data_IF_736509747701
#
_entry.id   IF_736509747701
#
_cell.length_a   1.000
_cell.length_b   1.000
_cell.length_c   1.000
_cell.angle_alpha   90.00
_cell.angle_beta   90.00
_cell.angle_gamma   90.00
#
_symmetry.space_group_name_H-M   'P 1'
#
loop_
_entity.id
_entity.type
_entity.pdbx_description
1 polymer ?
#
# COMPACT_ATOMS: atom_id res chain seq x y z
N UNK A 1 -12.35 -11.00 -11.84
CA UNK A 1 -11.24 -10.04 -12.48
C UNK A 1 -11.22 -8.67 -11.52
N UNK A 2 -10.09 -8.28 -11.70
CA UNK A 2 -10.01 -7.38 -10.59
C UNK A 2 -9.87 -6.11 -11.49
N UNK A 3 -10.71 -5.07 -10.58
CA UNK A 3 -11.19 -3.99 -11.48
C UNK A 3 -9.77 -3.11 -11.16
N UNK A 4 -9.40 -2.53 -11.23
CA UNK A 4 -7.76 -1.14 -11.19
C UNK A 4 -8.77 0.14 -11.20
N UNK A 5 -8.51 0.88 -10.22
CA UNK A 5 -8.96 1.90 -9.86
C UNK A 5 -7.90 3.08 -10.24
N UNK A 6 -7.70 3.96 -11.15
CA UNK A 6 -7.23 5.27 -11.26
C UNK A 6 -7.07 6.00 -10.27
N UNK A 7 -5.74 6.59 -10.05
CA UNK A 7 -6.13 8.04 -9.50
C UNK A 7 -6.88 9.66 -10.54
N UNK A 8 -6.50 8.91 -11.51
CA UNK A 8 -6.94 9.97 -12.65
C UNK A 8 -8.78 9.49 -13.06
N UNK A 9 -9.14 10.80 -12.49
CA UNK A 9 -11.36 10.30 -12.60
C UNK A 9 -11.67 10.00 -14.48
N UNK A 10 -10.37 10.30 -15.42
CA UNK A 10 -10.43 10.99 -16.78
C UNK A 10 -9.61 9.34 -17.08
N UNK A 11 -9.35 8.40 -16.78
CA UNK A 11 -8.76 7.45 -17.27
C UNK A 11 -9.82 6.01 -17.13
N UNK A 12 -10.27 5.76 -18.31
CA UNK A 12 -10.90 4.78 -18.96
C UNK A 12 -9.57 3.48 -18.88
N UNK A 13 -9.78 2.85 -17.55
CA UNK A 13 -8.93 1.83 -17.50
C UNK A 13 -9.81 0.75 -18.05
N UNK A 14 -8.22 -0.04 -18.90
CA UNK A 14 -8.90 -1.47 -19.72
C UNK A 14 -9.07 -2.63 -18.37
N UNK A 15 -9.48 -3.63 -18.84
CA UNK A 15 -9.81 -5.08 -18.20
C UNK A 15 -8.35 -5.22 -17.97
N UNK A 16 -7.10 -4.99 -18.59
CA UNK A 16 -5.94 -5.46 -18.74
C UNK A 16 -4.82 -4.90 -17.22
N UNK A 17 -4.38 -5.54 -16.90
CA UNK A 17 -3.34 -5.44 -15.33
C UNK A 17 -2.47 -4.64 -15.88
N UNK A 18 -2.00 -3.74 -15.43
CA UNK A 18 -1.03 -2.36 -15.10
C UNK A 18 0.31 -2.91 -15.54
N UNK A 19 1.21 -2.41 -16.38
CA UNK A 19 2.61 -2.79 -16.12
C UNK A 19 3.52 -2.23 -15.56
N UNK A 20 4.36 -3.42 -14.97
CA UNK A 20 5.34 -2.87 -14.08
C UNK A 20 6.98 -2.89 -15.34
N UNK A 21 7.20 -1.41 -14.90
CA UNK A 21 8.20 -0.47 -15.72
C UNK A 21 9.23 0.17 -14.74
N UNK A 22 9.94 0.59 -15.13
CA UNK A 22 11.45 1.48 -14.55
C UNK A 22 11.51 2.62 -14.41
N UNK A 23 11.30 2.98 -13.05
CA UNK A 23 10.92 4.64 -13.06
C UNK A 23 12.26 5.34 -13.84
N UNK A 24 13.52 4.87 -13.69
CA UNK A 24 14.79 5.53 -13.95
C UNK A 24 14.41 5.77 -15.30
N UNK A 25 13.58 5.75 -16.23
CA UNK A 25 13.22 6.24 -17.78
C UNK A 25 12.69 7.89 -17.65
N UNK A 26 11.96 7.62 -16.63
CA UNK A 26 11.32 9.32 -16.58
C UNK A 26 11.54 10.32 -15.34
N UNK A 27 13.06 9.88 -15.36
CA UNK A 27 14.42 10.74 -14.74
C UNK A 27 13.51 11.49 -13.06
N UNK A 28 12.67 11.04 -12.61
CA UNK A 28 11.75 10.70 -10.86
C UNK A 28 13.24 10.28 -9.97
N UNK A 29 13.04 11.57 -9.04
CA UNK A 29 13.85 10.98 -7.97
C UNK A 29 12.49 10.84 -6.68
N UNK A 30 12.10 9.63 -6.67
CA UNK A 30 10.86 9.46 -5.53
C UNK A 30 11.45 8.69 -4.59
N UNK A 31 12.66 8.45 -4.53
CA UNK A 31 12.88 6.75 -3.78
C UNK A 31 12.51 5.47 -4.28
N UNK A 32 11.96 5.09 -5.24
CA UNK A 32 11.77 3.73 -5.82
C UNK A 32 12.12 3.65 -6.96
N UNK A 33 12.37 2.33 -7.52
CA UNK A 33 13.00 1.92 -9.25
C UNK A 33 11.88 1.82 -9.66
N UNK A 34 10.88 1.37 -9.07
CA UNK A 34 9.89 0.47 -10.33
C UNK A 34 8.67 0.82 -9.84
N UNK A 35 7.66 1.10 -11.25
CA UNK A 35 6.20 1.16 -10.35
C UNK A 35 5.79 0.32 -11.85
N UNK A 36 4.33 0.51 -11.93
CA UNK A 36 3.55 0.28 -12.70
C UNK A 36 2.71 1.51 -13.39
N UNK A 37 3.15 1.00 -14.68
CA UNK A 37 2.20 2.41 -16.21
C UNK A 37 0.29 1.75 -15.92
N UNK A 38 -0.19 2.71 -15.77
CA UNK A 38 -1.49 2.58 -15.93
C UNK A 38 -1.66 2.33 -17.54
N UNK A 39 -2.92 1.43 -18.11
CA UNK A 39 -2.99 1.30 -19.56
C UNK A 39 -3.80 2.24 -19.94
N UNK A 40 -4.65 3.11 -18.95
CA UNK A 40 -5.52 3.89 -20.11
C UNK A 40 -4.74 5.01 -19.57
N UNK A 41 -4.38 5.70 -18.84
CA UNK A 41 -3.70 7.46 -18.86
C UNK A 41 -1.79 7.12 -19.11
N UNK A 42 -1.34 6.19 -18.85
CA UNK A 42 -0.36 5.77 -19.23
C UNK A 42 0.56 6.68 -17.98
N UNK A 43 -0.17 7.05 -17.48
CA UNK A 43 0.45 7.69 -15.74
C UNK A 43 1.33 6.59 -14.95
N UNK A 44 2.64 6.59 -14.38
CA UNK A 44 3.16 5.84 -13.75
C UNK A 44 2.45 5.84 -12.35
N UNK A 45 2.50 4.87 -11.89
CA UNK A 45 1.62 5.07 -10.28
C UNK A 45 2.16 3.66 -9.77
N UNK A 46 1.89 3.63 -8.10
CA UNK A 46 2.13 2.68 -7.10
C UNK A 46 1.06 2.44 -6.80
N UNK A 47 0.07 0.73 -6.72
CA UNK A 47 -0.68 0.19 -6.22
C UNK A 47 -1.14 0.49 -4.51
N UNK A 48 -2.06 1.24 -4.27
CA UNK A 48 -2.55 0.78 -3.00
C UNK A 48 -2.22 -0.59 -2.16
N UNK A 49 -2.36 -1.14 -1.57
CA UNK A 49 -1.55 -2.23 -0.20
C UNK A 49 -3.47 -2.69 0.05
N UNK A 50 -3.98 -1.38 0.41
CA UNK A 50 -4.96 -1.32 1.25
C UNK A 50 -6.66 -1.65 0.06
N UNK A 51 -6.47 -0.93 -0.92
CA UNK A 51 -7.66 -0.55 -1.82
C UNK A 51 -7.26 -1.36 -3.04
N UNK A 52 -6.08 -0.88 -3.58
CA UNK A 52 -5.75 -1.86 -4.72
C UNK A 52 -5.91 -0.70 -5.90
N UNK A 53 -5.96 0.63 -5.48
CA UNK A 53 -6.05 1.95 -6.23
C UNK A 53 -4.68 2.55 -6.90
N UNK A 54 -4.55 2.74 -8.26
CA UNK A 54 -3.14 3.38 -9.04
C UNK A 54 -2.99 4.54 -8.39
N UNK A 55 -2.07 5.02 -6.92
CA UNK A 55 -1.95 6.30 -6.86
C UNK A 55 -0.57 6.66 -7.76
N UNK A 56 -1.05 7.53 -8.93
CA UNK A 56 0.13 8.00 -9.78
C UNK A 56 1.20 9.14 -8.62
N UNK A 57 2.58 8.51 -8.97
CA UNK A 57 3.94 8.76 -8.42
C UNK A 57 4.00 10.21 -8.45
N UNK A 58 4.02 10.61 -9.37
CA UNK A 58 3.64 12.43 -9.46
C UNK A 58 3.09 13.20 -8.20
N UNK A 59 2.39 12.18 -7.63
CA UNK A 59 1.74 12.85 -6.55
C UNK A 59 2.10 12.54 -5.05
N UNK A 60 3.47 12.50 -5.37
CA UNK A 60 4.31 11.75 -4.17
C UNK A 60 4.87 13.30 -3.75
N UNK A 61 5.18 13.54 -2.35
CA UNK A 61 5.37 14.91 -1.88
C UNK A 61 6.50 14.34 -0.69
N UNK A 62 8.04 14.27 -0.23
CA UNK A 62 8.63 14.44 0.41
C UNK A 62 8.83 12.73 0.18
N UNK A 63 8.54 12.09 -0.41
CA UNK A 63 8.63 10.70 -0.68
C UNK A 63 7.65 10.12 0.13
N UNK A 64 6.61 10.65 0.45
CA UNK A 64 5.56 10.07 0.81
C UNK A 64 4.01 9.77 0.17
N UNK A 65 3.31 8.83 -0.51
CA UNK A 65 2.45 8.51 -1.29
C UNK A 65 1.05 8.49 -0.49
N UNK A 66 -0.17 8.94 -0.34
CA UNK A 66 -1.28 8.98 -0.14
C UNK A 66 -1.92 8.35 -0.67
N UNK A 67 -3.00 7.52 -0.66
CA UNK A 67 -3.76 6.90 -1.67
C UNK A 67 -5.02 7.88 -1.57
N UNK A 68 -5.68 8.56 -2.62
CA UNK A 68 -6.52 9.27 -3.03
C UNK A 68 -8.05 8.61 -2.32
N UNK A 69 -8.00 7.46 -2.33
CA UNK A 69 -9.55 6.20 -2.41
C UNK A 69 -9.62 6.30 -0.73
N UNK A 70 -8.69 5.50 -0.20
CA UNK A 70 -8.39 4.99 1.17
C UNK A 70 -7.49 5.61 2.26
N UNK A 71 -7.15 6.81 2.18
CA UNK A 71 -6.31 7.63 2.52
C UNK A 71 -5.17 6.79 3.13
N UNK A 72 -4.86 5.64 3.20
CA UNK A 72 -3.78 4.87 3.50
C UNK A 72 -1.90 5.44 3.10
N UNK A 73 -1.09 5.59 3.83
CA UNK A 73 0.00 6.95 3.53
C UNK A 73 1.67 5.23 3.13
N UNK A 74 1.97 5.65 2.31
CA UNK A 74 3.05 4.51 2.03
C UNK A 74 4.36 5.74 1.82
N UNK A 75 5.54 5.04 2.34
CA UNK A 75 6.89 5.57 2.57
C UNK A 75 7.73 5.44 1.60
N UNK A 76 8.01 6.08 0.35
CA UNK A 76 8.83 5.84 -0.93
C UNK A 76 9.74 5.69 -0.47
N UNK A 77 10.72 6.23 0.14
CA UNK A 77 12.21 6.63 0.39
C UNK A 77 12.52 5.23 1.48
N UNK A 78 12.98 4.52 0.87
CA UNK A 78 14.06 2.76 1.23
C UNK A 78 15.10 3.32 2.34
N UNK A 79 15.83 4.16 2.21
CA UNK A 79 16.75 4.68 3.55
C UNK A 79 16.08 4.58 4.93
N UNK A 80 15.23 5.34 4.86
CA UNK A 80 14.00 6.17 5.92
C UNK A 80 13.00 4.87 6.43
N UNK A 81 12.61 4.37 5.31
CA UNK A 81 11.88 2.96 5.87
C UNK A 81 12.81 2.37 6.41
N UNK A 82 13.90 2.17 6.32
CA UNK A 82 14.94 1.09 7.04
C UNK A 82 15.55 1.67 8.25
N UNK A 83 15.36 2.70 8.51
CA UNK A 83 15.37 3.49 9.82
C UNK A 83 14.52 3.70 10.59
N UNK A 84 13.39 3.64 10.00
CA UNK A 84 12.03 3.59 10.90
C UNK A 84 11.86 1.66 10.79
N UNK A 85 12.18 1.13 10.81
CA UNK A 85 11.82 -0.57 10.60
C UNK A 85 10.64 -0.65 10.05
N UNK A 86 9.97 0.31 9.05
CA UNK A 86 8.97 -0.28 8.25
C UNK A 86 9.25 -1.20 7.50
N UNK A 87 7.52 -1.57 7.14
CA UNK A 87 7.49 -2.97 6.47
C UNK A 87 8.08 -2.81 5.07
N UNK A 88 8.19 -3.29 4.05
CA UNK A 88 9.34 -3.12 2.63
C UNK A 88 7.60 -2.29 2.03
N UNK A 89 7.37 -1.87 1.07
CA UNK A 89 6.55 -1.80 0.49
C UNK A 89 5.88 -2.72 -0.41
N UNK A 90 4.24 -3.11 -0.42
CA UNK A 90 3.67 -3.61 -0.78
C UNK A 90 3.63 -4.14 -2.33
N UNK A 91 3.97 -5.40 -3.05
CA UNK A 91 4.39 -5.05 -4.33
C UNK A 91 5.56 -4.80 -5.19
N UNK A 92 6.28 -4.22 -3.98
CA UNK A 92 7.90 -3.41 -4.47
C UNK A 92 8.32 -4.78 -5.32
N UNK A 93 8.86 -6.00 -4.38
CA UNK A 93 9.72 -6.80 -5.64
C UNK A 93 8.98 -7.62 -6.41
N UNK A 94 7.83 -7.86 -5.96
CA UNK A 94 6.99 -8.37 -7.33
C UNK A 94 6.92 -7.44 -8.49
N UNK A 95 7.20 -5.93 -8.38
CA UNK A 95 6.99 -5.37 -9.58
C UNK A 95 8.35 -4.87 -9.97
N UNK A 96 9.45 -4.99 -8.68
CA UNK A 96 10.69 -4.90 -9.45
C UNK A 96 11.06 -6.31 -10.63
N UNK A 97 10.47 -7.86 -9.65
CA UNK A 97 10.78 -9.04 -10.47
C UNK A 97 10.04 -8.54 -11.97
N UNK A 98 8.87 -8.67 -12.41
CA UNK A 98 8.28 -8.55 -13.08
C UNK A 98 9.07 -7.43 -14.25
N UNK A 99 9.35 -5.99 -14.02
CA UNK A 99 9.78 -5.22 -14.86
C UNK A 99 11.51 -5.97 -14.99
N UNK A 100 12.36 -6.23 -13.87
CA UNK A 100 13.11 -7.01 -14.72
C UNK A 100 13.45 -8.14 -15.75
N UNK A 101 12.59 -9.48 -15.73
CA UNK A 101 12.10 -10.18 -16.26
C UNK A 101 11.49 -9.91 -17.96
N UNK A 102 11.00 -8.61 -18.00
CA UNK A 102 10.63 -7.83 -18.97
C UNK A 102 11.40 -7.23 -19.99
N UNK A 103 12.51 -6.88 -19.41
CA UNK A 103 13.93 -6.01 -19.74
C UNK A 103 14.38 -7.11 -20.51
N UNK A 104 14.66 -8.07 -19.84
CA UNK A 104 16.13 -9.11 -20.23
C UNK A 104 14.78 -9.61 -21.29
N UNK A 105 14.19 -10.05 -21.64
CA UNK A 105 13.21 -10.49 -22.83
C UNK A 105 13.21 -9.74 -24.13
N UNK A 106 13.05 -8.49 -23.48
CA UNK A 106 13.08 -7.59 -24.69
C UNK A 106 14.68 -7.02 -25.11
N UNK A 107 15.59 -7.05 -24.28
CA UNK A 107 17.04 -7.22 -25.00
C UNK A 107 17.34 -8.45 -25.65
N UNK A 108 16.88 -9.61 -25.23
CA UNK A 108 17.16 -11.17 -26.18
C UNK A 108 16.08 -10.54 -27.66
N UNK A 109 14.70 -10.50 -27.53
CA UNK A 109 14.12 -9.86 -28.31
C UNK A 109 15.13 -8.79 -29.57
N UNK A 110 15.33 -8.15 -29.20
CA UNK A 110 16.31 -6.88 -29.93
C UNK A 110 17.62 -7.89 -30.27
N UNK A 111 18.40 -8.03 -29.83
CA UNK A 111 19.61 -9.77 -30.80
C UNK A 111 18.62 -10.59 -31.54
N UNK A 112 17.50 -11.16 -31.35
CA UNK A 112 16.99 -12.24 -31.99
C UNK A 112 16.54 -11.54 -33.57
N UNK A 113 16.23 -9.94 -33.11
CA UNK A 113 15.64 -9.87 -34.64
C UNK A 113 16.40 -8.85 -35.34
N UNK A 114 17.95 -8.64 -34.87
CA UNK A 114 19.00 -8.58 -35.55
C UNK A 114 19.53 -10.29 -36.53
N UNK A 115 19.14 -11.06 -35.86
CA UNK A 115 19.71 -12.34 -36.42
C UNK A 115 18.56 -13.06 -37.47
N UNK A 116 17.39 -12.28 -37.13
CA UNK A 116 16.42 -13.05 -38.47
C UNK A 116 15.44 -14.43 -37.95
N UNK A 117 15.44 -14.06 -36.56
CA UNK A 117 14.82 -15.77 -36.20
C UNK A 117 13.58 -15.87 -35.84
N UNK A 118 12.56 -16.05 -36.38
CA UNK A 118 11.19 -15.67 -36.72
C UNK A 118 10.78 -16.62 -35.58
N UNK A 119 10.99 -17.90 -35.31
CA UNK A 119 10.25 -18.50 -34.49
C UNK A 119 11.01 -18.40 -33.02
N UNK A 120 11.64 -18.09 -32.21
CA UNK A 120 11.91 -17.44 -31.37
C UNK A 120 11.74 -16.16 -30.97
N UNK A 121 11.47 -15.06 -31.84
CA UNK A 121 10.92 -14.14 -31.58
C UNK A 121 9.23 -13.79 -30.93
N UNK A 122 8.72 -14.91 -31.82
CA UNK A 122 7.20 -14.97 -31.46
C UNK A 122 6.91 -15.45 -29.63
N UNK A 123 7.75 -16.67 -29.57
CA UNK A 123 7.61 -16.92 -28.55
C UNK A 123 7.99 -16.07 -27.10
N UNK A 124 9.58 -15.71 -27.31
CA UNK A 124 9.52 -14.38 -26.49
C UNK A 124 8.55 -12.93 -26.53
N UNK A 125 7.82 -12.72 -27.42
CA UNK A 125 6.47 -11.88 -27.39
C UNK A 125 5.44 -12.54 -26.50
N UNK A 126 5.11 -13.78 -26.60
CA UNK A 126 4.15 -14.55 -25.92
C UNK A 126 4.37 -14.73 -23.98
N UNK A 127 5.83 -14.86 -24.24
CA UNK A 127 6.31 -14.75 -22.81
C UNK A 127 6.13 -13.17 -21.87
N UNK A 128 6.74 -12.13 -23.23
CA UNK A 128 6.28 -10.76 -22.29
C UNK A 128 4.68 -10.61 -21.54
N UNK A 129 3.51 -11.11 -22.81
CA UNK A 129 2.39 -10.60 -22.52
C UNK A 129 1.98 -11.87 -21.52
N UNK A 130 2.73 -13.02 -20.88
CA UNK A 130 2.25 -13.70 -20.09
C UNK A 130 3.03 -13.11 -18.40
N UNK A 131 4.34 -12.05 -18.81
CA UNK A 131 4.53 -11.80 -17.32
C UNK A 131 3.65 -10.63 -17.10
N UNK A 132 2.54 -9.87 -17.89
CA UNK A 132 2.10 -8.90 -17.44
C UNK A 132 0.69 -8.92 -16.26
N UNK A 133 1.17 -8.52 -15.39
CA UNK A 133 0.46 -8.69 -14.52
C UNK A 133 0.92 -10.13 -13.28
N UNK A 134 1.88 -10.72 -13.54
CA UNK A 134 2.50 -11.38 -12.45
C UNK A 134 2.87 -10.86 -10.77
N UNK A 135 3.09 -9.60 -11.24
CA UNK A 135 3.38 -8.74 -9.92
C UNK A 135 2.49 -8.42 -8.99
N UNK A 136 1.22 -8.87 -9.69
CA UNK A 136 -0.11 -8.56 -8.86
C UNK A 136 -0.42 -9.89 -8.54
N UNK A 137 -0.51 -11.07 -8.88
CA UNK A 137 -0.88 -12.49 -8.29
C UNK A 137 -0.09 -12.78 -7.19
N UNK A 138 1.50 -12.93 -7.47
CA UNK A 138 2.11 -13.03 -6.61
C UNK A 138 2.45 -12.08 -5.38
N UNK A 139 2.21 -10.56 -5.42
CA UNK A 139 1.86 -9.77 -4.37
C UNK A 139 0.46 -9.98 -3.35
N UNK A 140 -0.58 -11.01 -3.87
CA UNK A 140 -1.31 -11.29 -3.03
C UNK A 140 -0.74 -12.16 -1.99
N UNK A 141 -0.19 -13.41 -2.24
CA UNK A 141 0.18 -14.26 -1.34
C UNK A 141 1.23 -14.01 -0.12
N UNK A 142 1.76 -12.93 -0.38
CA UNK A 142 2.44 -12.24 0.55
C UNK A 142 2.06 -11.10 1.17
N UNK A 143 0.88 -10.41 0.77
CA UNK A 143 -0.10 -9.25 1.38
C UNK A 143 -0.49 -9.80 2.61
N UNK A 144 -1.08 -11.32 2.40
CA UNK A 144 -1.68 -12.12 3.66
C UNK A 144 -0.93 -12.53 5.07
N UNK A 145 0.28 -11.97 5.03
CA UNK A 145 1.27 -12.31 5.99
C UNK A 145 1.25 -11.35 6.81
N UNK A 146 0.21 -10.25 6.40
CA UNK A 146 0.00 -9.16 6.94
C UNK A 146 -0.65 -8.95 7.99
N UNK A 147 -0.63 -10.06 9.42
CA UNK A 147 -1.40 -10.43 10.31
C UNK A 147 -1.71 -9.39 11.01
N UNK A 148 -3.31 -9.11 11.39
CA UNK A 148 -3.58 -7.38 11.88
C UNK A 148 -2.94 -7.75 13.16
N UNK A 149 -1.95 -6.69 13.89
CA UNK A 149 -1.71 -6.52 14.79
C UNK A 149 -2.50 -5.82 15.39
N UNK A 150 -3.29 -6.66 16.70
CA UNK A 150 -4.50 -6.20 17.57
C UNK A 150 -3.84 -4.71 17.71
N UNK A 151 -4.09 -3.36 17.19
CA UNK A 151 -3.88 -2.27 17.72
C UNK A 151 -4.93 -2.38 19.46
N UNK A 152 -3.94 -1.83 20.74
CA UNK A 152 -4.44 -2.10 21.50
C UNK A 152 -4.46 -0.48 21.59
N UNK A 153 -5.87 -0.42 21.93
CA UNK A 153 -6.69 1.47 22.33
C UNK A 153 -6.22 1.87 23.12
N UNK A 154 -4.96 1.04 24.03
CA UNK A 154 -4.35 1.82 25.61
C UNK A 154 -2.88 2.68 25.04
N UNK A 155 -2.37 2.24 23.54
CA UNK A 155 -1.48 2.69 23.32
C UNK A 155 -1.31 4.14 22.35
N UNK A 156 -2.95 4.44 21.88
CA UNK A 156 -2.94 5.94 21.36
C UNK A 156 -3.09 6.36 22.41
N UNK A 157 -3.61 6.30 23.17
CA UNK A 157 -3.61 7.75 24.62
C UNK A 157 -2.26 7.54 25.21
N UNK A 158 -1.41 7.14 24.95
CA UNK A 158 0.09 7.06 25.18
C UNK A 158 1.13 7.89 24.33
N UNK A 159 0.49 8.09 23.28
CA UNK A 159 0.93 8.67 21.77
C UNK A 159 1.58 10.39 22.55
N UNK A 160 2.99 10.60 22.57
CA UNK A 160 3.43 12.22 22.68
C UNK A 160 3.01 12.86 21.62
N UNK A 161 2.34 12.65 20.15
CA UNK A 161 1.48 13.17 19.49
C UNK A 161 0.64 13.73 19.76
N UNK A 162 -0.03 12.63 20.82
CA UNK A 162 -1.87 12.86 20.96
C UNK A 162 -1.54 14.03 22.61
N UNK A 163 0.06 14.18 23.33
CA UNK A 163 -0.03 15.20 24.14
C UNK A 163 -0.22 16.35 24.19
N UNK A 164 -0.45 16.76 23.04
CA UNK A 164 -0.49 18.32 22.79
C UNK A 164 -1.32 18.62 21.91
N UNK A 165 -2.43 17.61 21.86
CA UNK A 165 -4.03 17.80 20.77
C UNK A 165 -4.90 18.55 22.45
N UNK A 166 -5.42 19.69 22.14
CA UNK A 166 -6.35 19.68 22.92
C UNK A 166 -7.30 18.91 23.71
N UNK A 167 -8.25 19.40 24.47
CA UNK A 167 -8.63 17.82 25.62
C UNK A 167 -10.27 17.30 24.75
N UNK A 168 -10.43 18.46 23.94
CA UNK A 168 -11.58 17.84 22.77
C UNK A 168 -11.30 16.97 21.98
N UNK A 169 -9.95 17.49 21.30
CA UNK A 169 -9.63 16.59 20.39
C UNK A 169 -9.34 15.12 20.92
N UNK A 170 -8.61 14.77 22.21
CA UNK A 170 -8.31 13.94 22.61
C UNK A 170 -10.03 12.84 22.80
N UNK A 171 -10.51 13.67 23.04
CA UNK A 171 -12.29 12.79 23.92
C UNK A 171 -12.59 12.44 22.49
N UNK A 172 -12.91 13.39 21.37
CA UNK A 172 -13.18 13.21 20.15
C UNK A 172 -12.68 11.79 19.66
N UNK A 173 -10.94 12.02 19.60
CA UNK A 173 -10.28 10.62 19.34
C UNK A 173 -10.52 9.25 19.60
N UNK A 174 -10.51 9.44 20.80
CA UNK A 174 -10.90 8.53 22.06
C UNK A 174 -12.43 7.66 21.95
N UNK A 175 -13.51 8.61 21.72
CA UNK A 175 -14.78 8.19 21.28
C UNK A 175 -15.47 7.82 20.32
N UNK A 176 -14.31 8.07 18.92
CA UNK A 176 -14.76 7.81 17.28
C UNK A 176 -13.82 6.41 17.35
N UNK A 177 -12.85 6.26 18.09
CA UNK A 177 -11.79 4.86 17.84
C UNK A 177 -12.73 3.77 18.94
N UNK A 178 -13.09 4.19 20.09
CA UNK A 178 -13.88 3.36 20.59
C UNK A 178 -15.20 2.81 19.94
N UNK A 179 -15.66 3.55 19.38
CA UNK A 179 -17.28 3.52 18.26
C UNK A 179 -16.84 2.99 17.22
N UNK A 180 -15.66 3.11 16.65
CA UNK A 180 -14.96 2.61 15.32
C UNK A 180 -14.83 0.72 15.69
N UNK A 181 -14.29 0.21 17.21
CA UNK A 181 -14.38 -1.04 17.43
C UNK A 181 -15.70 -1.61 17.34
N UNK A 182 -16.42 -1.18 17.66
CA UNK A 182 -17.80 -1.52 18.11
C UNK A 182 -18.99 -1.33 16.81
N UNK A 183 -18.42 -0.64 15.59
CA UNK A 183 -19.24 -0.61 14.65
C UNK A 183 -18.32 -1.47 13.13
N UNK A 184 -17.11 -1.92 13.69
CA UNK A 184 -16.41 -3.21 12.81
C UNK A 184 -16.96 -4.00 12.48
N UNK A 185 -17.30 -4.57 13.04
CA UNK A 185 -18.24 -6.03 12.97
C UNK A 185 -19.68 -6.11 12.03
N UNK A 186 -20.30 -4.85 12.27
CA UNK A 186 -21.24 -4.00 11.37
C UNK A 186 -20.99 -4.02 9.91
N UNK A 187 -19.83 -3.02 10.34
CA UNK A 187 -18.82 -2.53 8.86
C UNK A 187 -18.36 -3.54 7.64
N UNK A 188 -17.81 -4.90 8.43
CA UNK A 188 -17.25 -5.88 7.82
C UNK A 188 -18.77 -6.76 7.31
N UNK A 189 -20.40 -7.10 7.77
CA UNK A 189 -21.36 -7.56 7.46
C UNK A 189 -21.52 -6.33 6.50
N UNK A 190 -21.85 -5.36 6.00
CA UNK A 190 -22.02 -4.19 5.60
C UNK A 190 -21.65 -4.55 3.63
N UNK A 191 -20.04 -4.54 3.79
CA UNK A 191 -19.33 -4.98 3.03
C UNK A 191 -19.25 -6.12 2.21
N UNK A 192 -19.90 -7.13 3.07
CA UNK A 192 -19.57 -8.38 2.51
C UNK A 192 -21.33 -8.86 1.84
N UNK A 193 -22.34 -8.47 2.52
CA UNK A 193 -23.55 -8.28 2.16
C UNK A 193 -23.89 -7.25 0.29
N UNK A 194 -22.29 -6.29 0.66
CA UNK A 194 -22.69 -5.26 -1.02
C UNK A 194 -21.80 -6.30 -2.05
N UNK A 195 -20.85 -6.98 -1.24
CA UNK A 195 -20.15 -7.67 -2.31
C UNK A 195 -20.95 -8.41 -2.69
N UNK A 196 -21.58 -9.81 -1.94
CA UNK A 196 -22.77 -10.57 -2.38
C UNK A 196 -23.66 -9.93 -3.21
N UNK A 197 -24.25 -9.03 -3.37
CA UNK A 197 -25.20 -8.08 -4.04
C UNK A 197 -24.80 -7.96 -5.58
N UNK A 198 -23.72 -7.20 -5.77
CA UNK A 198 -22.79 -6.84 -6.67
C UNK A 198 -22.68 -7.96 -7.07
N UNK A 199 -21.78 -9.33 -6.79
CA UNK A 199 -21.83 -10.39 -7.41
C UNK A 199 -23.23 -11.04 -8.02
N UNK A 200 -24.28 -11.63 -7.51
CA UNK A 200 -25.69 -11.54 -7.87
C UNK A 200 -26.02 -10.80 -9.52
N UNK A 201 -25.55 -9.42 -9.07
CA UNK A 201 -25.97 -8.34 -10.40
C UNK A 201 -25.39 -8.74 -11.43
N UNK A 202 -24.04 -8.76 -10.87
CA UNK A 202 -23.25 -9.54 -12.48
C UNK A 202 -23.30 -10.43 -13.07
N UNK A 203 -24.30 -11.57 -12.14
CA UNK A 203 -24.68 -13.20 -12.79
C UNK A 203 -26.11 -12.82 -13.56
N UNK A 204 -26.38 -12.16 -12.90
CA UNK A 204 -28.31 -12.09 -13.72
C UNK A 204 -28.13 -11.19 -15.00
N UNK A 205 -26.82 -10.24 -14.91
CA UNK A 205 -26.80 -9.28 -15.79
C UNK A 205 -26.23 -10.44 -17.28
N UNK A 206 -25.51 -11.30 -16.87
CA UNK A 206 -24.40 -11.98 -17.62
C UNK A 206 -25.38 -13.34 -18.20
N UNK A 207 -26.27 -13.72 -17.56
CA UNK A 207 -27.29 -14.65 -17.52
C UNK A 207 -28.60 -13.90 -18.09
N UNK A 208 -28.47 -12.75 -18.73
CA UNK A 208 -29.89 -12.17 -19.10
C UNK A 208 -30.93 -12.07 -18.75
N UNK A 209 -31.00 -12.31 -17.33
CA UNK A 209 -32.44 -12.56 -16.33
C UNK A 209 -33.04 -11.45 -16.01
N UNK A 210 -31.92 -10.00 -15.46
CA UNK A 210 -32.09 -9.03 -15.00
C UNK A 210 -33.11 -7.96 -16.21
N UNK A 211 -34.64 -8.27 -15.38
CA UNK A 211 -34.87 -7.24 -15.86
C UNK A 211 -35.52 -5.60 -15.90
N UNK A 212 -35.96 -4.84 -16.42
CA UNK A 212 -35.52 -3.29 -16.16
C UNK A 212 -36.06 -2.36 -14.88
N UNK A 213 -37.43 -3.25 -14.19
CA UNK A 213 -37.90 -2.87 -13.04
C UNK A 213 -36.77 -3.70 -11.69
N UNK A 214 -36.59 -4.74 -12.24
CA UNK A 214 -35.24 -5.02 -11.06
C UNK A 214 -34.18 -4.26 -10.91
N UNK A 215 -33.69 -3.55 -11.87
CA UNK A 215 -32.31 -2.82 -12.15
C UNK A 215 -32.54 -1.85 -11.32
N UNK A 216 -33.82 -1.47 -11.57
CA UNK A 216 -34.08 0.14 -10.97
C UNK A 216 -34.51 0.27 -9.77
N UNK A 217 -35.32 -0.85 -9.24
CA UNK A 217 -34.89 -1.16 -7.42
C UNK A 217 -34.10 -1.51 -7.37
N UNK A 218 -33.16 -2.52 -7.87
CA UNK A 218 -31.93 -2.60 -7.31
C UNK A 218 -30.67 -1.02 -7.27
N UNK A 219 -30.84 -0.55 -8.26
CA UNK A 219 -29.76 0.89 -7.89
C UNK A 219 -30.72 2.09 -7.03
N UNK A 220 -31.72 1.78 -6.77
CA UNK A 220 -32.26 2.83 -5.28
C UNK A 220 -32.13 2.08 -4.12
N UNK A 221 -31.99 0.80 -4.04
CA UNK A 221 -31.38 -0.44 -2.67
C UNK A 221 -29.89 0.73 -2.66
N UNK A 222 -29.32 -0.06 -3.72
CA UNK A 222 -28.15 0.35 -3.26
C UNK A 222 -27.31 1.66 -2.80
N UNK A 223 -28.37 2.74 -3.36
CA UNK A 223 -28.03 4.76 -3.01
C UNK A 223 -28.53 4.53 -1.80
N UNK A 224 -29.66 3.93 -0.93
CA UNK A 224 -30.23 3.77 0.55
C UNK A 224 -29.01 2.93 1.26
N UNK A 225 -28.49 1.91 1.12
CA UNK A 225 -27.58 0.85 1.86
C UNK A 225 -25.85 2.06 1.48
N UNK A 226 -25.67 2.50 0.44
CA UNK A 226 -24.50 3.34 0.10
C UNK A 226 -24.42 4.73 1.47
N UNK A 227 -25.28 5.49 1.28
CA UNK A 227 -25.71 6.79 1.88
C UNK A 227 -25.53 6.36 3.74
N UNK A 228 -26.27 4.86 3.42
CA UNK A 228 -25.96 4.42 5.32
C UNK A 228 -24.87 3.91 5.66
N UNK A 229 -24.04 3.69 4.61
CA UNK A 229 -22.46 3.18 5.26
C UNK A 229 -21.64 4.23 5.50
N UNK A 230 -21.89 5.39 4.60
CA UNK A 230 -21.40 6.47 4.12
C UNK A 230 -21.68 7.48 5.69
N UNK A 231 -22.43 7.74 5.64
CA UNK A 231 -23.42 8.24 7.64
C UNK A 231 -22.22 7.61 8.40
N UNK A 232 -22.03 6.50 8.50
CA UNK A 232 -21.38 5.26 9.36
C UNK A 232 -20.15 5.43 9.40
N UNK A 233 -19.19 5.52 8.43
CA UNK A 233 -17.89 5.45 8.40
C UNK A 233 -17.38 7.34 8.27
N UNK A 234 -18.42 8.30 7.82
CA UNK A 234 -17.78 9.36 7.84
C UNK A 234 -16.56 9.86 8.84
N UNK A 235 -17.14 9.80 10.20
CA UNK A 235 -15.92 10.11 11.38
C UNK A 235 -14.69 9.13 11.13
N UNK A 236 -14.65 8.22 10.37
CA UNK A 236 -13.60 7.02 10.65
C UNK A 236 -12.74 8.07 9.51
N UNK A 237 -13.17 8.58 8.46
CA UNK A 237 -12.51 9.27 7.11
C UNK A 237 -11.86 10.38 7.65
N UNK A 238 -12.54 11.23 8.79
CA UNK A 238 -11.88 12.68 9.31
C UNK A 238 -10.44 11.90 10.35
N UNK A 239 -10.69 10.47 10.81
CA UNK A 239 -9.89 10.60 11.67
C UNK A 239 -8.86 10.27 11.11
N UNK A 240 -8.61 8.87 9.83
CA UNK A 240 -7.34 8.94 8.74
C UNK A 240 -7.11 10.35 7.65
N UNK A 241 -7.95 11.45 8.03
CA UNK A 241 -7.39 13.02 8.05
C UNK A 241 -6.26 13.12 8.41
N UNK A 242 -7.17 13.23 10.23
CA UNK A 242 -5.93 13.84 11.20
C UNK A 242 -4.54 12.84 11.64
N UNK A 243 -4.96 11.16 10.92
CA UNK A 243 -3.35 10.57 11.38
C UNK A 243 -2.79 10.46 10.22
N UNK A 244 -3.43 11.10 8.91
CA UNK A 244 -2.33 11.75 7.57
C UNK A 244 -1.85 12.84 8.27
N UNK A 245 -2.19 13.50 8.70
CA UNK A 245 -1.85 14.86 9.05
C UNK A 245 -0.31 14.70 10.52
N UNK A 246 -0.53 13.64 10.97
CA UNK A 246 0.39 13.62 12.02
C UNK A 246 1.75 12.99 11.57
N UNK A 247 1.05 11.75 10.35
CA UNK A 247 2.55 10.94 9.92
C UNK A 247 2.87 11.99 9.32
N UNK A 248 2.19 12.90 8.38
CA UNK A 248 3.32 13.77 7.79
C UNK A 248 4.43 14.41 8.74
N UNK A 249 3.79 15.30 10.05
CA UNK A 249 4.59 16.01 10.81
C UNK A 249 5.66 14.82 11.46
N UNK A 250 5.35 13.90 11.92
CA UNK A 250 6.34 12.40 12.54
C UNK A 250 7.41 12.22 11.16
N UNK A 251 7.13 11.61 10.02
CA UNK A 251 7.96 11.16 8.64
C UNK A 251 9.10 13.24 8.23
N UNK A 252 8.40 14.26 8.58
CA UNK A 252 9.39 14.81 8.74
C UNK A 252 10.44 15.14 9.83
N UNK A 253 9.99 14.84 11.07
CA UNK A 253 10.76 14.79 12.23
C UNK A 253 11.89 13.69 12.08
N UNK A 254 11.67 12.33 11.57
CA UNK A 254 12.40 11.51 11.45
C UNK A 254 13.17 11.71 10.68
N UNK A 255 12.79 12.29 8.99
CA UNK A 255 13.82 12.39 8.31
C UNK A 255 15.34 13.39 8.83
N UNK A 256 14.67 14.90 9.85
CA UNK A 256 15.26 16.07 10.53
C UNK A 256 16.63 14.88 11.33
N UNK A 257 15.78 13.92 12.18
CA UNK A 257 16.96 13.07 12.88
C UNK A 257 17.66 12.14 12.24
N UNK A 258 17.32 11.60 11.33
CA UNK A 258 17.93 10.80 10.54
C UNK A 258 18.96 11.98 10.00
N UNK A 259 19.05 12.27 9.24
CA UNK A 259 19.93 13.40 8.99
C UNK A 259 20.94 14.23 10.02
N UNK A 260 20.45 14.31 11.05
CA UNK A 260 21.61 14.55 12.07
C UNK A 260 22.47 13.40 12.48
N UNK A 261 22.12 12.24 12.03
CA UNK A 261 23.16 11.02 12.21
C UNK A 261 23.91 10.89 11.17
N UNK A 262 23.94 11.58 9.91
CA UNK A 262 24.86 11.60 9.33
C UNK A 262 26.58 11.47 9.16
N UNK A 263 26.24 12.07 10.79
CA UNK A 263 27.93 12.20 11.13
C UNK A 263 28.20 10.87 12.06
N UNK A 264 27.62 10.06 11.97
CA UNK A 264 28.08 8.44 12.26
C UNK A 264 28.89 7.96 11.60
N UNK A 265 29.48 7.75 12.31
CA UNK A 265 30.84 7.08 11.59
C UNK A 265 30.66 5.82 10.65
N UNK A 266 31.27 5.90 9.30
CA UNK A 266 31.88 4.96 8.42
C UNK A 266 31.13 3.33 9.32
N UNK A 267 31.03 2.59 8.53
CA UNK A 267 31.14 1.09 9.09
C UNK A 267 32.40 0.79 9.16
N UNK A 268 33.11 0.48 10.43
CA UNK A 268 34.07 -0.63 10.17
C UNK A 268 34.05 -1.60 9.64
N UNK A 269 35.05 -2.13 8.43
CA UNK A 269 35.24 -3.15 7.93
C UNK A 269 35.69 -3.93 9.10
N UNK A 270 34.13 -5.05 9.38
CA UNK A 270 34.45 -6.07 10.08
C UNK A 270 35.11 -7.16 8.78
N UNK A 271 36.54 -7.90 9.08
CA UNK A 271 36.97 -8.60 8.21
C UNK A 271 36.45 -10.21 8.21
N UNK A 272 36.25 -10.45 6.98
CA UNK A 272 36.26 -11.95 7.05
C UNK A 272 36.59 -12.72 8.60
N UNK A 273 35.56 -12.85 8.87
CA UNK A 273 35.45 -14.25 10.28
C UNK A 273 35.30 -15.29 10.25
N UNK A 274 36.15 -16.27 10.62
CA UNK A 274 36.03 -17.62 9.82
C UNK A 274 34.60 -18.42 10.40
N UNK A 275 34.15 -19.21 9.55
CA UNK A 275 33.08 -19.96 9.64
C UNK A 275 32.71 -20.72 10.71
N UNK A 276 33.96 -20.99 10.98
CA UNK A 276 33.49 -22.65 12.40
C UNK A 276 33.39 -21.77 13.92
N UNK A 277 33.74 -20.09 14.28
CA UNK A 277 33.10 -19.79 15.17
C UNK A 277 32.21 -18.69 15.25
N UNK A 278 30.46 -18.97 14.22
CA UNK A 278 29.41 -18.81 14.28
C UNK A 278 28.34 -19.63 15.08
N UNK A 279 28.75 -20.30 15.97
CA UNK A 279 27.95 -21.62 16.57
C UNK A 279 27.88 -20.91 18.32
N UNK A 280 29.33 -20.14 18.37
CA UNK A 280 29.23 -20.30 19.73
C UNK A 280 29.40 -18.83 20.14
N UNK A 281 28.83 -18.21 19.38
CA UNK A 281 28.27 -16.24 19.72
C UNK A 281 27.32 -16.32 19.17
N UNK A 282 26.06 -17.54 18.89
CA UNK A 282 24.82 -16.93 18.73
C UNK A 282 23.88 -17.57 20.55
N UNK A 283 24.90 -18.14 21.50
CA UNK A 283 24.33 -18.02 22.50
C UNK A 283 24.89 -17.16 23.98
N UNK A 284 25.32 -15.83 22.78
CA UNK A 284 25.06 -14.81 23.66
C UNK A 284 25.01 -13.57 22.97
N UNK A 285 23.76 -13.89 22.54
CA UNK A 285 23.01 -12.89 21.64
C UNK A 285 22.40 -11.48 22.56
N UNK A 286 23.18 -10.88 22.81
CA UNK A 286 23.32 -9.77 23.70
C UNK A 286 21.83 -9.28 23.37
N UNK A 287 21.10 -8.64 24.52
CA UNK A 287 20.06 -8.29 24.07
C UNK A 287 19.70 -6.88 23.37
N UNK A 288 18.91 -6.52 22.50
CA UNK A 288 19.46 -5.49 21.02
C UNK A 288 19.69 -4.19 22.03
N UNK A 289 21.06 -4.00 21.71
CA UNK A 289 21.65 -2.69 22.00
C UNK A 289 20.47 -1.76 22.13
N UNK A 290 20.22 -1.13 23.04
CA UNK A 290 19.56 -0.18 23.29
C UNK A 290 20.27 1.15 21.77
N UNK A 291 18.64 1.37 21.44
CA UNK A 291 18.67 1.97 20.20
C UNK A 291 19.46 3.39 20.51
N UNK A 292 20.99 3.45 19.59
CA UNK A 292 21.58 4.90 19.23
C UNK A 292 20.62 6.07 19.47
N UNK A 293 19.83 6.32 19.56
CA UNK A 293 18.62 7.25 19.33
C UNK A 293 16.97 6.88 19.84
N UNK A 294 16.76 7.10 21.45
CA UNK A 294 15.84 6.67 22.15
C UNK A 294 14.50 7.68 20.98
N UNK A 295 14.54 8.92 20.85
CA UNK A 295 13.95 10.11 20.12
C UNK A 295 13.31 9.30 18.67
N UNK A 296 14.58 8.57 18.07
CA UNK A 296 13.34 8.43 16.91
C UNK A 296 13.42 6.88 17.11
N UNK A 297 13.84 5.98 17.86
CA UNK A 297 12.63 5.01 18.69
C UNK A 297 11.51 5.40 19.08
N UNK A 298 10.93 5.91 19.08
CA UNK A 298 9.80 6.65 19.90
C UNK A 298 9.09 7.35 18.84
N UNK A 299 10.20 8.10 17.60
CA UNK A 299 9.07 8.63 16.25
C UNK A 299 8.31 7.58 15.53
N UNK A 300 9.19 6.30 15.39
CA UNK A 300 9.45 5.25 14.70
C UNK A 300 7.87 4.52 14.99
N UNK A 301 7.76 4.24 16.76
CA UNK A 301 6.70 3.42 17.40
C UNK A 301 5.00 4.33 17.02
N UNK A 302 5.26 5.88 17.31
CA UNK A 302 4.20 6.92 16.53
C UNK A 302 3.84 6.20 15.69
N UNK A 303 4.55 6.36 14.42
CA UNK A 303 4.76 6.12 13.03
C UNK A 303 3.39 4.84 12.73
N UNK A 304 4.03 3.61 13.66
CA UNK A 304 3.54 2.70 13.37
C UNK A 304 2.66 2.45 13.72
N UNK A 305 1.97 3.03 15.42
CA UNK A 305 0.36 3.03 15.82
C UNK A 305 -0.33 3.89 14.51
N UNK A 306 0.19 5.20 14.23
CA UNK A 306 -0.57 6.12 13.56
C UNK A 306 -0.97 5.26 12.15
N UNK A 307 0.07 4.73 11.58
CA UNK A 307 -0.08 3.47 10.36
C UNK A 307 -0.85 2.66 10.22
N UNK A 308 -1.10 1.97 11.19
CA UNK A 308 -1.58 0.31 11.44
C UNK A 308 -3.21 1.02 11.94
N UNK A 309 -2.74 2.23 12.44
CA UNK A 309 -4.77 2.20 12.39
C UNK A 309 -5.37 2.78 11.51
N UNK A 310 -4.67 3.39 10.71
CA UNK A 310 -5.41 4.30 9.02
C UNK A 310 -5.23 3.06 8.66
N UNK A 311 -4.57 2.10 8.44
CA UNK A 311 -4.47 0.38 7.35
C UNK A 311 -6.03 -0.30 8.16
N UNK A 312 -6.18 0.10 9.42
CA UNK A 312 -6.82 -0.98 9.71
C UNK A 312 -8.64 -0.21 9.66
N UNK A 313 -8.52 1.29 10.00
CA UNK A 313 -9.88 1.85 9.66
C UNK A 313 -9.99 1.41 8.26
N UNK A 314 -9.31 2.08 7.01
CA UNK A 314 -9.51 2.00 5.41
C UNK A 314 -9.94 0.90 5.09
N UNK A 315 -9.60 -0.24 5.59
CA UNK A 315 -9.81 -2.28 5.48
C UNK A 315 -11.18 -2.02 5.78
N UNK A 316 -11.84 -1.68 6.95
CA UNK A 316 -13.08 -1.77 7.06
C UNK A 316 -14.38 -0.68 6.15
N UNK A 317 -13.63 0.63 6.26
CA UNK A 317 -14.46 1.53 5.79
C UNK A 317 -14.85 1.55 3.78
N UNK A 318 -13.78 0.60 3.55
CA UNK A 318 -13.47 1.05 2.28
C UNK A 318 -15.16 -0.03 1.20
N UNK A 319 -15.94 0.78 0.51
CA UNK A 319 -16.57 0.27 -0.38
C UNK A 319 -16.44 -0.99 -1.09
N UNK A 320 -17.23 -2.09 -1.04
CA UNK A 320 -17.10 -3.15 -1.65
C UNK A 320 -16.44 -2.61 -2.96
N UNK A 321 -15.63 -3.51 -3.28
CA UNK A 321 -14.64 -3.53 -4.79
C UNK A 321 -14.90 -4.49 -5.56
N UNK A 322 -15.51 -4.81 -6.74
CA UNK A 322 -15.70 -6.28 -7.53
C UNK A 322 -14.17 -6.22 -8.54
#
# INVERSE_FOLDING_TARGET
MVQWKCSDASCDLQDEAPLAVSVAQYKLDIGIKYAVECRGCKKLCFPCHVCRGLIAIENAHSGLLVCFQCGSMEVLDKPLRKCLRLPPLAFEDAIEDEARQRSALHDQLKALEEEKDDEDVEKNHEKIKQLQGKWYVNGEKEDHALKQEKINLTMLKLLPSTSEASQDEKDWLTSTIESFFHHRQLLSKLQEEARQAMLLESRLYQEKQYGALALEYSKQHWKAHSEHFEGITQPYWQMIGKANAQLRRLYATAVELASKETKCEKPQVLGWVNPRNRRRQQLLSAAPSPPDNAELATVAEEIHLWRNMCITIALACLPPTL
#
